data_IF_643154106758
#
_entry.id   IF_643154106758
#
_cell.length_a   1.000
_cell.length_b   1.000
_cell.length_c   1.000
_cell.angle_alpha   90.00
_cell.angle_beta   90.00
_cell.angle_gamma   90.00
#
_symmetry.space_group_name_H-M   'P 1'
#
loop_
_entity.id
_entity.type
_entity.pdbx_description
1 polymer ?
#
# COMPACT_ATOMS: atom_id res chain seq x y z
N UNK A 1 6.22 -25.21 -6.68
CA UNK A 1 6.01 -24.10 -5.99
C UNK A 1 5.71 -23.14 -7.26
N UNK A 2 4.75 -23.18 -7.16
CA UNK A 2 3.41 -22.28 -8.49
C UNK A 2 2.98 -20.92 -7.28
N UNK A 3 4.23 -19.73 -7.25
CA UNK A 3 3.24 -18.86 -6.61
C UNK A 3 2.50 -17.84 -7.59
N UNK A 4 1.53 -18.31 -7.50
CA UNK A 4 0.36 -17.13 -8.31
C UNK A 4 0.47 -16.32 -8.04
N UNK A 5 0.94 -15.21 -8.85
CA UNK A 5 0.97 -13.70 -9.12
C UNK A 5 0.20 -12.81 -8.78
N UNK A 6 -1.10 -13.32 -8.75
CA UNK A 6 -2.24 -13.02 -8.53
C UNK A 6 -2.43 -12.59 -7.06
N UNK A 7 -1.54 -13.29 -6.03
CA UNK A 7 -1.93 -14.05 -4.59
C UNK A 7 -1.56 -12.39 -4.14
N UNK A 8 -0.60 -11.67 -4.73
CA UNK A 8 0.08 -10.40 -4.09
C UNK A 8 -0.78 -9.20 -4.40
N UNK A 9 -2.21 -9.02 -4.90
CA UNK A 9 -2.64 -7.80 -5.08
C UNK A 9 -4.13 -7.88 -4.14
N UNK A 10 -4.79 -6.96 -3.40
CA UNK A 10 -5.95 -6.72 -2.34
C UNK A 10 -6.80 -5.60 -3.50
N UNK A 11 -7.60 -5.66 -3.69
CA UNK A 11 -8.78 -4.89 -4.17
C UNK A 11 -9.81 -4.60 -2.71
N UNK A 12 -9.70 -3.09 -2.50
CA UNK A 12 -10.14 -2.49 -1.45
C UNK A 12 -11.67 -1.60 -2.13
N UNK A 13 -12.80 -1.11 -1.98
CA UNK A 13 -13.51 -0.12 -1.67
C UNK A 13 -12.65 1.20 -1.02
N UNK A 14 -13.41 2.32 -1.43
CA UNK A 14 -12.87 3.36 -0.57
C UNK A 14 -13.35 3.54 0.65
N UNK A 15 -14.22 2.96 0.65
CA UNK A 15 -15.13 2.89 2.13
C UNK A 15 -14.01 1.71 3.08
N UNK A 16 -13.81 0.24 2.07
CA UNK A 16 -13.08 -0.52 3.10
C UNK A 16 -11.64 0.20 3.58
N UNK A 17 -10.83 1.26 2.36
CA UNK A 17 -9.59 1.51 2.70
C UNK A 17 -9.61 2.93 3.65
N UNK A 18 -10.88 3.71 3.83
CA UNK A 18 -11.06 4.50 4.71
C UNK A 18 -11.10 3.53 6.31
N UNK A 19 -11.86 2.47 6.39
CA UNK A 19 -12.39 1.86 7.21
C UNK A 19 -10.99 0.79 7.81
N UNK A 20 -9.87 0.57 7.07
CA UNK A 20 -8.75 -0.19 7.31
C UNK A 20 -7.81 1.06 7.76
N UNK A 21 -7.55 2.33 7.41
CA UNK A 21 -6.69 3.48 7.45
C UNK A 21 -7.20 3.88 8.81
N UNK A 22 -8.89 4.33 9.87
CA UNK A 22 -9.23 3.99 10.59
C UNK A 22 -9.10 3.08 11.87
N UNK A 23 -8.73 1.73 11.41
CA UNK A 23 -8.39 0.80 12.24
C UNK A 23 -6.61 0.78 12.44
N UNK A 24 -6.11 1.88 12.24
CA UNK A 24 -4.83 1.95 12.06
C UNK A 24 -4.41 3.09 13.15
N UNK A 25 -3.13 2.71 14.41
CA UNK A 25 -2.76 3.88 14.79
C UNK A 25 -1.43 4.41 13.82
N UNK A 26 -0.24 5.21 14.48
CA UNK A 26 1.10 5.52 14.30
C UNK A 26 1.74 5.98 15.42
N UNK A 27 3.26 5.28 16.13
CA UNK A 27 3.13 5.91 17.00
C UNK A 27 4.93 5.31 16.55
N UNK A 28 5.93 6.38 17.50
CA UNK A 28 7.43 5.64 17.09
C UNK A 28 7.78 5.44 15.43
N UNK A 29 7.35 6.19 14.64
CA UNK A 29 7.69 5.74 13.09
C UNK A 29 6.62 3.77 12.65
N UNK A 30 6.11 3.90 13.66
CA UNK A 30 5.34 2.40 13.55
C UNK A 30 3.84 2.42 13.01
N UNK A 31 3.19 2.05 12.07
CA UNK A 31 2.00 1.75 12.09
C UNK A 31 1.23 0.41 12.95
N UNK A 32 0.87 0.59 13.63
CA UNK A 32 0.31 -0.63 13.85
C UNK A 32 -1.16 -0.88 14.37
N UNK A 33 -2.11 -1.80 14.59
CA UNK A 33 -4.02 -1.91 14.66
C UNK A 33 -3.90 -1.40 15.62
N UNK A 34 -5.15 -0.83 15.77
CA UNK A 34 -5.85 -0.25 17.37
C UNK A 34 -6.37 -1.31 17.55
N UNK A 35 -6.32 -1.82 19.09
CA UNK A 35 -6.95 -2.59 20.15
C UNK A 35 -8.10 -2.11 20.59
N UNK A 36 -8.90 -3.12 20.85
CA UNK A 36 -10.50 -2.71 21.56
C UNK A 36 -9.89 -2.35 22.95
N UNK A 37 -10.88 -1.36 23.36
CA UNK A 37 -10.21 -0.94 25.05
C UNK A 37 -9.35 -0.06 25.50
N UNK A 38 -8.35 0.32 24.25
CA UNK A 38 -7.17 1.18 24.62
C UNK A 38 -7.91 2.55 24.12
N UNK A 39 -6.86 3.48 24.68
CA UNK A 39 -7.37 5.25 24.11
C UNK A 39 -5.75 5.52 23.12
N UNK A 40 -6.09 6.45 22.27
CA UNK A 40 -4.86 6.74 21.00
C UNK A 40 -5.64 8.04 21.25
N UNK A 41 -4.61 8.68 21.44
CA UNK A 41 -4.22 10.04 21.15
C UNK A 41 -4.55 10.84 19.63
N UNK A 42 -5.29 11.58 19.24
CA UNK A 42 -5.84 12.16 17.77
C UNK A 42 -4.62 12.18 17.01
N UNK A 43 -3.56 12.97 17.58
CA UNK A 43 -1.70 12.47 16.83
C UNK A 43 -1.35 11.17 16.29
N UNK A 44 -2.10 10.16 16.81
CA UNK A 44 -1.93 8.69 16.45
C UNK A 44 -2.50 8.46 15.08
N UNK A 45 -4.12 9.49 14.85
CA UNK A 45 -4.67 9.27 13.87
C UNK A 45 -3.84 8.92 12.35
N UNK A 46 -4.55 7.72 11.61
CA UNK A 46 -3.79 7.17 9.96
C UNK A 46 -4.46 7.82 9.08
N UNK A 47 -4.09 8.65 8.26
CA UNK A 47 -4.65 8.85 7.26
C UNK A 47 -4.24 8.86 6.06
N UNK A 48 -4.23 8.57 4.48
CA UNK A 48 -3.44 8.57 3.58
C UNK A 48 -1.97 9.26 3.10
N UNK A 49 -1.54 10.56 4.24
CA UNK A 49 -0.08 11.18 4.33
C UNK A 49 0.23 10.08 5.37
N UNK A 50 -0.23 9.90 6.39
CA UNK A 50 0.88 9.15 7.14
C UNK A 50 1.01 8.02 6.66
N UNK A 51 -0.17 7.22 5.74
CA UNK A 51 -0.05 5.88 4.77
C UNK A 51 1.25 5.94 4.25
N UNK A 52 1.60 6.96 3.47
CA UNK A 52 2.45 7.20 2.56
C UNK A 52 3.67 7.10 3.01
N UNK A 53 4.26 7.80 4.09
CA UNK A 53 5.73 7.42 4.93
C UNK A 53 5.82 5.85 5.13
N UNK A 54 5.11 4.65 4.72
CA UNK A 54 5.00 3.63 5.12
C UNK A 54 4.79 2.82 3.95
N UNK A 55 4.62 3.43 2.79
CA UNK A 55 4.68 2.99 1.46
C UNK A 55 5.64 2.87 0.56
N UNK A 56 6.22 1.65 0.05
CA UNK A 56 7.70 1.20 -0.86
C UNK A 56 7.21 2.16 -2.13
N UNK A 57 5.96 2.63 -2.80
CA UNK A 57 5.34 3.47 -3.96
C UNK A 57 3.96 3.64 -3.84
N UNK A 58 3.34 4.48 -4.68
CA UNK A 58 1.95 4.76 -4.37
C UNK A 58 1.86 5.70 -5.91
N UNK A 59 0.50 5.34 -6.36
CA UNK A 59 -0.13 5.52 -7.38
C UNK A 59 -1.51 6.23 -6.82
N UNK A 60 -1.59 7.97 -5.88
CA UNK A 60 -2.51 8.34 -5.72
C UNK A 60 -3.23 9.76 -6.18
N UNK A 61 -4.57 9.61 -6.38
CA UNK A 61 -5.09 11.34 -6.52
C UNK A 61 -4.72 12.33 -5.25
N UNK A 62 -4.74 11.87 -4.19
CA UNK A 62 -5.01 12.44 -2.76
C UNK A 62 -3.74 12.70 -2.69
N UNK A 63 -2.46 11.93 -2.95
CA UNK A 63 -0.74 12.07 -2.25
C UNK A 63 0.21 12.06 -3.69
N UNK A 64 0.62 12.83 -3.55
CA UNK A 64 1.64 13.40 -4.68
C UNK A 64 2.72 12.37 -4.44
N UNK A 65 2.92 11.04 -5.67
CA UNK A 65 3.85 10.13 -4.82
C UNK A 65 5.31 10.52 -6.34
N UNK A 66 6.46 9.84 -6.42
CA UNK A 66 7.38 10.42 -7.26
C UNK A 66 7.70 9.48 -8.30
N UNK A 67 6.39 9.05 -9.17
CA UNK A 67 6.52 8.03 -9.96
C UNK A 67 7.68 7.45 -10.85
N UNK A 68 7.99 8.80 -11.33
CA UNK A 68 9.14 8.56 -12.50
C UNK A 68 10.91 8.21 -11.42
N UNK A 69 10.53 9.22 -10.21
CA UNK A 69 11.62 9.19 -9.36
C UNK A 69 12.21 7.38 -8.71
N UNK A 70 10.80 7.15 -8.53
CA UNK A 70 10.87 5.39 -8.01
C UNK A 70 11.38 4.54 -9.10
N UNK A 71 10.71 4.95 -10.53
CA UNK A 71 10.97 4.22 -11.72
C UNK A 71 12.67 4.60 -12.07
N UNK A 72 13.10 5.42 -12.08
CA UNK A 72 14.63 5.23 -11.81
C UNK A 72 15.68 4.78 -10.61
N UNK A 73 15.02 4.57 -9.41
CA UNK A 73 16.02 3.84 -8.36
C UNK A 73 15.81 2.47 -8.52
N UNK A 74 14.72 1.94 -9.42
CA UNK A 74 14.49 0.51 -9.13
C UNK A 74 15.53 -0.06 -10.96
N UNK A 75 15.90 1.22 -11.75
CA UNK A 75 16.98 1.06 -12.67
C UNK A 75 15.98 0.73 -14.04
N UNK A 76 14.99 0.96 -14.10
CA UNK A 76 13.79 1.24 -15.21
C UNK A 76 13.76 1.74 -16.14
N UNK A 77 13.18 1.79 -16.99
CA UNK A 77 13.07 3.13 -18.12
C UNK A 77 11.82 2.84 -18.60
N UNK A 78 10.54 3.60 -19.31
CA UNK A 78 9.44 3.55 -19.38
C UNK A 78 9.06 4.53 -20.38
N UNK A 79 8.20 4.41 -21.25
CA UNK A 79 7.51 5.32 -22.22
C UNK A 79 6.08 6.12 -21.98
N UNK A 80 5.45 5.80 -20.62
CA UNK A 80 4.39 6.72 -20.61
C UNK A 80 4.15 6.03 -18.81
N UNK A 81 3.08 7.21 -18.63
CA UNK A 81 3.01 7.13 -16.72
C UNK A 81 2.37 5.42 -16.41
N UNK A 82 1.51 4.87 -17.49
CA UNK A 82 0.86 3.12 -17.56
C UNK A 82 1.89 2.40 -17.04
N UNK A 83 3.22 2.44 -18.17
CA UNK A 83 3.73 1.38 -18.28
C UNK A 83 5.12 1.56 -17.04
N UNK A 84 5.41 3.09 -16.39
CA UNK A 84 5.97 2.89 -15.44
C UNK A 84 5.82 2.48 -14.15
N UNK A 85 4.37 2.91 -13.95
CA UNK A 85 3.70 1.76 -13.13
C UNK A 85 3.63 0.17 -12.79
N UNK A 86 3.10 -0.17 -14.03
CA UNK A 86 3.23 -1.55 -14.32
C UNK A 86 4.40 -2.07 -14.19
N UNK A 87 6.13 -1.36 -14.22
CA UNK A 87 7.19 -1.76 -14.12
C UNK A 87 7.49 -1.92 -12.70
N UNK A 88 6.59 -0.92 -11.97
CA UNK A 88 7.69 -0.40 -10.77
C UNK A 88 5.87 -1.63 -9.85
N UNK A 89 5.19 -1.89 -9.96
CA UNK A 89 4.28 -2.92 -9.33
C UNK A 89 5.05 -3.94 -9.79
N UNK A 90 5.15 -4.74 -10.94
CA UNK A 90 6.32 -6.30 -10.75
C UNK A 90 7.87 -6.58 -10.72
N UNK A 91 8.23 -4.67 -10.17
CA UNK A 91 9.41 -5.11 -9.16
C UNK A 91 9.27 -5.47 -8.32
N UNK A 92 8.51 -4.84 -7.24
CA UNK A 92 7.73 -4.75 -5.72
C UNK A 92 7.09 -5.96 -5.68
N UNK A 93 6.24 -6.54 -6.73
CA UNK A 93 5.21 -7.92 -6.11
C UNK A 93 6.45 -8.92 -6.23
N UNK A 94 7.19 -8.92 -7.29
CA UNK A 94 8.20 -10.03 -7.63
C UNK A 94 9.03 -10.16 -6.25
N UNK A 95 9.01 -9.33 -5.51
CA UNK A 95 10.09 -8.99 -4.00
C UNK A 95 9.48 -9.71 -2.58
N UNK A 96 8.04 -9.90 -2.85
CA UNK A 96 7.10 -10.25 -1.61
C UNK A 96 6.21 -8.91 -1.31
N UNK A 97 6.00 -8.01 -1.99
CA UNK A 97 5.69 -6.71 -1.55
C UNK A 97 3.76 -7.23 -2.21
N UNK A 98 3.43 -6.37 -1.03
CA UNK A 98 1.66 -6.30 -1.50
C UNK A 98 1.31 -4.87 -2.49
N UNK A 99 0.36 -5.32 -3.61
CA UNK A 99 -0.27 -4.19 -3.65
C UNK A 99 -1.59 -4.08 -3.62
N UNK A 100 -1.82 -2.85 -2.63
CA UNK A 100 -3.33 -2.45 -2.99
C UNK A 100 -3.89 -1.25 -3.47
N UNK A 101 -5.31 -1.82 -4.28
CA UNK A 101 -5.58 -1.13 -5.18
C UNK A 101 -7.17 -0.73 -4.83
N UNK A 102 -7.20 0.31 -4.91
CA UNK A 102 -8.64 0.72 -4.04
C UNK A 102 -9.37 1.18 -5.46
N UNK A 103 -10.89 0.41 -5.43
CA UNK A 103 -11.99 0.66 -6.42
C UNK A 103 -13.05 2.11 -6.16
N UNK A 104 -13.51 2.18 -7.17
CA UNK A 104 -14.80 2.85 -7.15
C UNK A 104 -14.54 4.50 -7.28
N UNK A 105 -13.16 4.98 -7.08
CA UNK A 105 -12.81 6.36 -7.31
C UNK A 105 -12.73 6.97 -9.04
N UNK A 106 -12.45 8.00 -8.71
CA UNK A 106 -12.66 8.67 -10.05
C UNK A 106 -10.85 8.66 -10.84
N UNK A 107 -9.96 9.13 -9.92
CA UNK A 107 -8.73 8.84 -10.37
C UNK A 107 -8.33 7.37 -9.36
N UNK A 108 -6.82 6.89 -10.12
CA UNK A 108 -6.37 5.96 -9.57
C UNK A 108 -5.66 6.33 -8.49
N UNK A 109 -5.71 5.15 -7.48
CA UNK A 109 -5.51 4.82 -5.85
C UNK A 109 -5.21 3.66 -5.64
N UNK A 110 -3.87 3.63 -6.07
CA UNK A 110 -2.89 2.39 -5.76
C UNK A 110 -1.67 2.40 -4.63
N UNK A 111 -1.10 1.21 -3.28
CA UNK A 111 -0.37 1.51 -2.59
C UNK A 111 0.42 0.07 -2.72
N UNK A 112 2.06 0.06 -2.73
CA UNK A 112 2.63 -0.51 -2.64
C UNK A 112 2.95 -0.80 -0.90
N UNK A 113 2.56 -2.03 -0.56
CA UNK A 113 3.14 -2.28 1.18
C UNK A 113 4.30 -3.31 0.95
N UNK A 114 5.32 -2.94 1.92
CA UNK A 114 6.26 -4.33 2.19
C UNK A 114 5.18 -5.68 2.95
N UNK A 115 5.62 -6.86 2.48
CA UNK A 115 5.25 -8.34 3.06
C UNK A 115 4.91 -8.00 4.62
N UNK A 116 6.37 -7.79 4.65
CA UNK A 116 6.00 -7.80 6.53
C UNK A 116 4.87 -6.54 7.18
N UNK A 117 5.05 -5.45 6.49
CA UNK A 117 3.96 -4.49 6.78
C UNK A 117 2.54 -4.88 6.58
N UNK A 118 2.25 -5.33 5.56
CA UNK A 118 0.92 -5.82 5.20
C UNK A 118 0.03 -7.01 5.98
N UNK A 119 1.08 -8.01 6.25
CA UNK A 119 1.27 -9.07 6.79
C UNK A 119 0.95 -8.80 8.66
N UNK A 120 1.61 -7.52 9.21
CA UNK A 120 1.77 -7.20 10.56
C UNK A 120 0.26 -6.29 10.67
N UNK A 121 -0.01 -5.65 10.17
CA UNK A 121 -1.70 -4.96 9.64
C UNK A 121 -2.59 -5.39 9.36
N UNK A 122 -2.54 -7.11 9.48
CA UNK A 122 -3.75 -8.18 8.60
C UNK A 122 -4.23 -7.99 7.70
N UNK A 123 -3.54 -7.03 6.49
CA UNK A 123 -4.21 -7.64 5.17
C UNK A 123 -3.77 -8.43 4.89
N UNK A 124 -4.65 -9.15 3.84
CA UNK A 124 -4.76 -10.44 3.49
C UNK A 124 -3.76 -10.40 2.37
N UNK A 125 -2.61 -10.71 2.94
CA UNK A 125 -1.89 -11.42 1.50
C UNK A 125 -1.25 -13.02 1.84
N UNK A 126 -1.62 -13.46 1.10
CA UNK A 126 -1.03 -15.34 0.36
C UNK A 126 -0.93 -16.16 1.67
N UNK A 127 -1.84 -16.65 1.82
CA UNK A 127 -1.74 -18.27 2.56
C UNK A 127 -1.79 -18.24 4.10
N UNK A 128 -3.29 -18.09 4.67
CA UNK A 128 -3.44 -19.81 5.65
C UNK A 128 -3.87 -20.11 4.99
N UNK A 129 -3.30 -21.62 4.94
CA UNK A 129 -3.34 -23.15 4.55
C UNK A 129 -2.57 -24.07 5.19
#
# INVERSE_FOLDING_TARGET
MDTDPSASTISLTAQQWDGFLASLYERDDRLELREAGQTYPPLETVDAYVMSAHAEALLSGEVEGDLWGTLEDIEETASSDEEAWQRITDFYLSRGCVLIRITGLEEPEEWILSGDLARRLGLPGGAAA
#
